data_IF_433762143031
#
_entry.id   IF_433762143031
#
_cell.length_a   1.000
_cell.length_b   1.000
_cell.length_c   1.000
_cell.angle_alpha   90.00
_cell.angle_beta   90.00
_cell.angle_gamma   90.00
#
_symmetry.space_group_name_H-M   'P 1'
#
loop_
_entity.id
_entity.type
_entity.pdbx_description
1 polymer ?
#
# COMPACT_ATOMS: atom_id res chain seq x y z
N UNK A 1 -24.26 -11.60 4.56
CA UNK A 1 -23.74 -9.93 5.86
C UNK A 1 -22.97 -8.83 4.95
N UNK A 2 -23.85 -7.89 5.06
CA UNK A 2 -22.65 -6.45 4.25
C UNK A 2 -22.50 -6.04 5.73
N UNK A 3 -20.95 -5.73 4.90
CA UNK A 3 -20.59 -4.75 5.84
C UNK A 3 -20.61 -3.48 6.16
N UNK A 4 -21.64 -2.88 6.85
CA UNK A 4 -22.88 -1.86 7.13
C UNK A 4 -22.18 -0.48 6.02
N UNK A 5 -21.37 -0.25 5.34
CA UNK A 5 -21.16 1.00 4.64
C UNK A 5 -21.82 1.85 4.06
N UNK A 6 -21.98 2.78 4.36
CA UNK A 6 -22.79 4.34 3.36
C UNK A 6 -22.27 4.01 1.89
N UNK A 7 -23.17 4.20 0.69
CA UNK A 7 -22.70 3.82 -0.45
C UNK A 7 -21.64 5.17 -0.67
N UNK A 8 -21.04 6.13 0.17
CA UNK A 8 -20.22 7.16 0.10
C UNK A 8 -18.68 6.49 0.51
N UNK A 9 -19.12 6.35 1.58
CA UNK A 9 -17.94 5.52 2.15
C UNK A 9 -17.02 4.35 0.90
N UNK A 10 -18.08 3.60 0.26
CA UNK A 10 -17.98 2.32 -0.32
C UNK A 10 -17.28 3.01 -1.48
N UNK A 11 -17.68 4.54 -2.10
CA UNK A 11 -17.03 5.11 -2.78
C UNK A 11 -15.75 5.49 -2.63
N UNK A 12 -15.62 6.24 -1.45
CA UNK A 12 -14.29 6.50 -1.33
C UNK A 12 -13.10 5.67 -0.98
N UNK A 13 -13.32 4.55 -0.29
CA UNK A 13 -12.43 3.17 -0.25
C UNK A 13 -12.18 2.85 -1.28
N UNK A 14 -13.27 2.41 -2.53
CA UNK A 14 -13.26 1.84 -4.34
C UNK A 14 -12.06 2.77 -4.32
N UNK A 15 -12.06 4.12 -4.45
CA UNK A 15 -11.33 5.24 -5.12
C UNK A 15 -9.78 4.85 -4.59
N UNK A 16 -9.61 4.93 -3.01
CA UNK A 16 -8.06 4.75 -2.17
C UNK A 16 -7.82 3.28 -2.74
N UNK A 17 -8.25 2.39 -2.78
CA UNK A 17 -7.79 1.29 -3.71
C UNK A 17 -7.47 1.10 -4.66
N UNK A 18 -8.17 2.01 -5.77
CA UNK A 18 -7.61 2.54 -7.07
C UNK A 18 -6.01 3.00 -6.74
N UNK A 19 -6.17 4.10 -6.23
CA UNK A 19 -5.14 5.17 -6.19
C UNK A 19 -3.90 4.40 -5.59
N UNK A 20 -3.93 3.44 -4.68
CA UNK A 20 -2.63 2.85 -3.99
C UNK A 20 -1.86 2.24 -5.25
N UNK A 21 -2.31 2.46 -6.39
CA UNK A 21 -1.45 1.07 -7.23
C UNK A 21 -0.87 2.73 -8.37
N UNK A 22 0.74 2.78 -8.05
CA UNK A 22 1.21 3.83 -9.66
C UNK A 22 2.09 4.75 -9.01
N UNK A 23 2.77 5.08 -9.66
CA UNK A 23 3.68 6.08 -9.65
C UNK A 23 2.97 7.63 -9.65
N UNK A 24 3.59 8.54 -9.27
CA UNK A 24 2.55 10.19 -9.95
C UNK A 24 1.37 10.18 -10.07
N UNK A 25 0.62 9.57 -8.99
CA UNK A 25 -0.85 9.62 -9.17
C UNK A 25 -1.00 10.92 -7.81
N UNK A 26 -2.11 11.87 -7.86
CA UNK A 26 -2.38 12.30 -6.75
C UNK A 26 -3.33 11.81 -5.50
N UNK A 27 -3.11 10.94 -4.81
CA UNK A 27 -3.71 10.34 -4.44
C UNK A 27 -4.65 11.37 -3.58
N UNK A 28 -5.82 10.68 -2.74
CA UNK A 28 -6.57 10.91 -1.85
C UNK A 28 -5.64 10.38 -0.68
N UNK A 29 -6.09 11.14 0.46
CA UNK A 29 -5.63 11.19 1.70
C UNK A 29 -5.76 9.75 1.95
N UNK A 30 -6.60 8.72 2.13
CA UNK A 30 -6.85 7.42 2.30
C UNK A 30 -5.93 6.87 1.51
N UNK A 31 -5.96 6.74 -0.08
CA UNK A 31 -5.15 6.22 -0.91
C UNK A 31 -3.63 6.48 -0.88
N UNK A 32 -3.11 7.22 -0.05
CA UNK A 32 -1.58 7.68 0.56
C UNK A 32 -1.34 6.33 1.67
N UNK A 33 -2.27 6.73 2.72
CA UNK A 33 -2.23 5.67 3.73
C UNK A 33 -2.46 4.19 3.01
N UNK A 34 -3.55 3.75 2.09
CA UNK A 34 -2.82 2.20 1.72
C UNK A 34 -1.82 1.75 1.04
N UNK A 35 -1.24 3.04 0.07
CA UNK A 35 -0.10 3.06 -0.43
C UNK A 35 1.08 2.78 0.01
N UNK A 36 1.14 3.27 1.81
CA UNK A 36 2.34 3.60 1.93
C UNK A 36 2.78 1.92 2.96
N UNK A 37 1.02 1.96 3.36
CA UNK A 37 0.56 0.81 4.20
C UNK A 37 0.58 -0.65 3.73
N UNK A 38 0.77 -0.56 2.25
CA UNK A 38 1.21 -1.55 1.17
C UNK A 38 2.63 -1.71 1.65
N UNK A 39 3.62 -1.03 1.18
CA UNK A 39 4.68 -0.84 1.37
C UNK A 39 5.42 -1.92 2.20
N UNK A 40 4.83 -0.65 3.78
CA UNK A 40 5.28 -1.31 4.92
C UNK A 40 5.23 -2.57 5.26
N UNK A 41 3.59 -3.19 5.21
CA UNK A 41 3.22 -4.21 5.35
C UNK A 41 4.57 -5.47 4.37
N UNK A 42 4.59 -5.28 3.61
CA UNK A 42 6.14 -6.35 3.33
C UNK A 42 7.11 -6.72 3.81
N UNK A 43 7.84 -7.76 4.28
CA UNK A 43 8.72 -8.29 5.25
C UNK A 43 10.16 -8.46 3.98
N UNK A 44 10.16 -7.11 3.51
CA UNK A 44 11.56 -7.26 2.43
C UNK A 44 12.59 -7.72 3.17
N UNK A 45 12.68 -7.26 4.34
CA UNK A 45 13.94 -7.96 5.55
C UNK A 45 13.87 -9.24 5.22
N UNK A 46 13.06 -10.33 5.07
CA UNK A 46 13.11 -11.76 4.61
C UNK A 46 12.98 -12.27 3.35
N UNK A 47 12.66 -11.28 2.49
CA UNK A 47 12.15 -11.67 1.38
C UNK A 47 13.65 -12.51 0.67
N UNK A 48 13.09 -13.54 -0.03
CA UNK A 48 13.98 -14.35 -0.79
C UNK A 48 14.38 -13.59 -2.22
N UNK A 49 13.44 -13.09 -2.83
CA UNK A 49 12.97 -12.47 -3.87
C UNK A 49 14.03 -11.15 -4.12
N UNK A 50 14.41 -10.73 -2.72
CA UNK A 50 15.43 -9.20 -3.48
C UNK A 50 16.27 -8.65 -4.24
N UNK A 51 17.04 -9.83 -4.51
CA UNK A 51 17.52 -9.56 -5.84
C UNK A 51 17.31 -9.28 -6.96
N UNK A 52 16.37 -9.85 -7.06
CA UNK A 52 15.11 -9.14 -8.22
C UNK A 52 13.95 -8.66 -8.97
N UNK A 53 13.80 -8.02 -7.05
CA UNK A 53 12.93 -7.42 -7.07
C UNK A 53 13.39 -5.99 -7.46
N UNK A 54 12.54 -5.12 -8.45
CA UNK A 54 12.84 -3.92 -9.02
C UNK A 54 12.94 -2.52 -7.82
N UNK A 55 11.58 -3.44 -7.16
CA UNK A 55 11.67 -1.75 -5.72
C UNK A 55 12.41 -2.14 -4.12
N UNK A 56 13.35 -3.37 -4.56
CA UNK A 56 14.20 -3.08 -3.51
C UNK A 56 14.44 -2.15 -2.88
N UNK A 57 15.55 -1.41 -3.42
CA UNK A 57 15.68 0.16 -2.57
C UNK A 57 14.71 1.00 -2.11
N UNK A 58 13.52 0.91 -2.90
CA UNK A 58 12.82 1.97 -2.31
C UNK A 58 11.41 1.48 -1.15
N UNK A 59 11.90 0.01 -0.45
CA UNK A 59 11.00 -0.47 0.02
C UNK A 59 11.48 0.16 1.35
N UNK A 60 10.64 0.08 2.43
CA UNK A 60 10.93 0.56 4.30
C UNK A 60 11.27 -0.57 4.71
N UNK A 61 10.64 -1.90 4.49
CA UNK A 61 11.01 -2.81 5.22
C UNK A 61 12.28 -3.61 4.79
N UNK A 62 13.06 -2.98 4.14
CA UNK A 62 14.34 -3.49 3.40
C UNK A 62 15.38 -3.76 4.84
N UNK A 63 15.65 -3.15 5.70
CA UNK A 63 16.31 -3.31 6.65
C UNK A 63 15.84 -3.52 7.99
N UNK A 64 14.63 -3.94 8.46
CA UNK A 64 14.07 -4.75 9.54
C UNK A 64 12.75 -3.95 9.70
N UNK A 65 12.01 -4.80 10.52
CA UNK A 65 11.01 -4.37 10.99
C UNK A 65 10.98 -2.66 11.33
N UNK A 66 9.60 -2.02 10.97
CA UNK A 66 9.52 -0.76 11.00
C UNK A 66 8.41 -0.37 12.01
N UNK A 67 8.18 0.55 13.07
CA UNK A 67 7.39 0.44 13.78
C UNK A 67 6.92 1.92 14.05
#
# INVERSE_FOLDING_TARGET
EEAGFQEKEKKEIIKAIREHRGKGINRSPLGEILFEADKFSRACWQCRAKAECYKYEEMPGRQGICY
#
